data_IF_018543188805
#
_entry.id   IF_018543188805
#
_cell.length_a   1.000
_cell.length_b   1.000
_cell.length_c   1.000
_cell.angle_alpha   90.00
_cell.angle_beta   90.00
_cell.angle_gamma   90.00
#
_symmetry.space_group_name_H-M   'P 1'
#
loop_
_entity.id
_entity.type
_entity.pdbx_description
1 polymer ?
#
# COMPACT_ATOMS: atom_id res chain seq x y z
N UNK A 1 -17.64 17.59 28.33
CA UNK A 1 -17.64 16.85 26.95
C UNK A 1 -15.86 15.88 26.85
N UNK A 2 -16.49 14.72 26.98
CA UNK A 2 -15.26 13.43 27.09
C UNK A 2 -14.17 13.28 25.78
N UNK A 3 -13.58 14.23 25.43
CA UNK A 3 -12.45 13.85 24.33
C UNK A 3 -11.81 12.69 24.10
N UNK A 4 -12.70 11.80 23.95
CA UNK A 4 -12.12 10.03 23.71
C UNK A 4 -11.34 10.24 22.58
N UNK A 5 -9.38 10.49 22.99
CA UNK A 5 -8.74 9.99 21.89
C UNK A 5 -8.41 8.37 21.82
N UNK A 6 -9.92 7.82 21.19
CA UNK A 6 -9.50 6.34 20.89
C UNK A 6 -8.24 6.56 19.55
N UNK A 7 -7.10 6.33 19.48
CA UNK A 7 -6.11 5.94 18.86
C UNK A 7 -6.53 4.95 17.99
N UNK A 8 -7.58 5.14 17.03
CA UNK A 8 -7.67 3.42 16.12
C UNK A 8 -6.31 3.22 15.80
N UNK A 9 -6.47 1.77 16.93
CA UNK A 9 -5.09 0.72 16.44
C UNK A 9 -5.52 0.18 14.68
N UNK A 10 -5.17 0.93 14.05
CA UNK A 10 -4.96 -0.15 12.72
C UNK A 10 -4.11 -1.10 12.48
N UNK A 11 -5.23 -1.97 12.08
CA UNK A 11 -4.38 -3.01 12.00
C UNK A 11 -3.37 -3.12 10.64
N UNK A 12 -2.41 -3.71 10.87
CA UNK A 12 -1.10 -3.60 10.29
C UNK A 12 -1.64 -4.25 8.45
N UNK A 13 -3.28 -4.92 9.14
CA UNK A 13 -3.62 -5.22 7.53
C UNK A 13 -4.35 -4.20 6.65
N UNK A 14 -5.05 -2.98 7.67
CA UNK A 14 -5.38 -2.03 7.40
C UNK A 14 -4.83 -0.83 6.61
N UNK A 15 -3.10 -1.06 7.23
CA UNK A 15 -2.43 -0.07 6.49
C UNK A 15 -1.77 -0.49 5.12
N UNK A 16 -1.81 -1.82 4.76
CA UNK A 16 -1.31 -2.04 3.39
C UNK A 16 -2.55 -2.48 2.47
N UNK A 17 -3.49 -2.55 3.10
CA UNK A 17 -5.16 -2.12 2.59
C UNK A 17 -5.19 -1.15 1.66
N UNK A 18 -5.02 0.19 2.20
CA UNK A 18 -5.02 1.67 1.95
C UNK A 18 -3.81 1.64 0.89
N UNK A 19 -2.86 1.39 1.34
CA UNK A 19 -1.73 1.95 0.09
C UNK A 19 -2.06 0.96 -1.01
N UNK A 20 -2.93 -0.16 -1.32
CA UNK A 20 -3.11 -0.95 -2.36
C UNK A 20 -3.81 -0.35 -3.41
N UNK A 21 -5.42 0.41 -2.36
CA UNK A 21 -6.02 1.26 -2.82
C UNK A 21 -4.99 2.29 -3.65
N UNK A 22 -4.43 2.83 -2.79
CA UNK A 22 -4.10 4.35 -3.70
C UNK A 22 -2.83 3.80 -4.80
N UNK A 23 -2.42 3.10 -4.61
CA UNK A 23 -2.09 2.41 -6.15
C UNK A 23 -2.67 2.43 -6.86
N UNK A 24 -3.53 1.60 -7.21
CA UNK A 24 -5.21 0.80 -7.55
C UNK A 24 -5.69 2.33 -8.35
N UNK A 25 -5.63 3.09 -7.64
CA UNK A 25 -6.16 4.35 -8.63
C UNK A 25 -5.48 5.02 -9.05
N UNK A 26 -4.03 5.46 -8.94
CA UNK A 26 -3.37 5.95 -9.21
C UNK A 26 -2.99 5.36 -10.90
N UNK A 27 -2.52 4.21 -10.70
CA UNK A 27 -2.42 3.33 -11.82
C UNK A 27 -3.82 3.02 -13.01
N UNK A 28 -4.81 3.30 -12.39
CA UNK A 28 -6.05 3.04 -12.98
C UNK A 28 -6.19 4.95 -13.83
N UNK A 29 -5.72 6.03 -12.98
CA UNK A 29 -5.86 6.93 -13.87
C UNK A 29 -4.65 6.98 -14.97
N UNK A 30 -3.13 6.76 -14.69
CA UNK A 30 -2.37 6.84 -15.52
C UNK A 30 -2.76 5.65 -16.84
N UNK A 31 -3.44 4.79 -17.00
CA UNK A 31 -3.81 4.02 -17.70
C UNK A 31 -5.16 4.94 -18.04
N UNK A 32 -6.13 5.41 -17.64
CA UNK A 32 -7.04 6.51 -18.20
C UNK A 32 -6.61 7.33 -19.11
N UNK A 33 -5.18 7.89 -18.79
CA UNK A 33 -4.92 8.66 -19.36
C UNK A 33 -4.05 8.20 -21.12
N UNK A 34 -3.38 7.36 -20.51
CA UNK A 34 -2.73 6.59 -21.81
C UNK A 34 -3.53 6.28 -22.92
N UNK A 35 -4.51 5.58 -22.60
CA UNK A 35 -6.14 5.09 -23.07
C UNK A 35 -6.63 6.30 -24.20
N UNK A 36 -7.20 7.94 -23.81
CA UNK A 36 -7.19 8.50 -24.58
C UNK A 36 -6.11 9.08 -25.41
N UNK A 37 -4.86 8.53 -25.64
CA UNK A 37 -3.78 9.34 -26.36
C UNK A 37 -3.98 8.22 -27.48
N UNK A 38 -4.41 6.90 -27.03
CA UNK A 38 -4.19 5.92 -27.87
C UNK A 38 -5.30 6.65 -29.08
N UNK A 39 -6.66 6.95 -27.94
CA UNK A 39 -7.76 7.26 -28.69
C UNK A 39 -7.81 7.88 -30.07
N UNK A 40 -6.73 9.59 -29.50
CA UNK A 40 -6.43 10.39 -30.11
C UNK A 40 -5.45 9.95 -31.72
N UNK A 41 -4.71 8.97 -31.24
CA UNK A 41 -3.58 8.55 -32.42
C UNK A 41 -4.49 7.77 -33.35
N UNK A 42 -5.41 7.37 -33.07
CA UNK A 42 -6.60 6.09 -33.97
C UNK A 42 -7.69 6.76 -34.44
N UNK A 43 -7.75 8.23 -33.74
CA UNK A 43 -8.66 9.35 -34.65
C UNK A 43 -7.81 9.95 -35.62
N UNK A 44 -6.58 10.09 -35.67
CA UNK A 44 -6.14 10.79 -36.61
C UNK A 44 -5.58 10.02 -37.62
N UNK A 45 -5.20 8.53 -37.17
CA UNK A 45 -4.81 7.31 -38.23
C UNK A 45 -6.40 7.27 -39.20
N UNK A 46 -7.13 7.66 -38.32
CA UNK A 46 -8.70 6.88 -39.55
C UNK A 46 -8.85 8.32 -40.46
N UNK A 47 -8.91 9.99 -39.65
CA UNK A 47 -8.99 10.58 -40.39
C UNK A 47 -8.14 10.83 -41.68
N UNK A 48 -6.70 10.02 -41.56
CA UNK A 48 -6.00 10.51 -42.87
C UNK A 48 -6.13 9.48 -43.66
N UNK A 49 -6.30 8.14 -43.09
CA UNK A 49 -7.09 7.12 -44.03
C UNK A 49 -8.47 7.65 -45.06
N UNK A 50 -9.13 8.59 -44.72
CA UNK A 50 -10.31 9.14 -45.00
C UNK A 50 -9.70 10.45 -46.17
N UNK A 51 -8.84 11.27 -45.62
CA UNK A 51 -8.50 12.19 -46.57
C UNK A 51 -8.06 11.27 -47.68
N UNK A 52 -6.95 10.60 -47.92
CA UNK A 52 -6.65 9.81 -48.74
C UNK A 52 -7.28 9.47 -49.93
N UNK A 53 -8.24 8.55 -49.24
CA UNK A 53 -9.31 7.94 -49.96
C UNK A 53 -10.21 8.59 -50.63
N UNK A 54 -11.00 10.06 -49.70
CA UNK A 54 -11.72 11.32 -50.52
C UNK A 54 -10.48 11.86 -51.40
N UNK A 55 -9.30 11.99 -51.61
CA UNK A 55 -8.70 12.67 -52.61
C UNK A 55 -8.37 11.85 -53.74
N UNK A 56 -7.98 10.79 -53.55
CA UNK A 56 -8.00 10.14 -54.85
C UNK A 56 -9.32 9.63 -55.08
N UNK A 57 -10.58 9.39 -54.91
CA UNK A 57 -11.79 9.36 -55.41
C UNK A 57 -12.16 10.59 -55.89
N UNK A 58 -11.57 11.67 -55.80
CA UNK A 58 -11.90 13.26 -56.22
C UNK A 58 -11.39 13.27 -57.26
N UNK A 59 -9.81 12.66 -57.13
CA UNK A 59 -9.02 12.81 -58.75
C UNK A 59 -9.77 12.13 -59.47
N UNK A 60 -10.18 11.10 -59.23
CA UNK A 60 -10.95 9.97 -60.29
C UNK A 60 -12.10 10.87 -60.62
N UNK A 61 -13.14 11.45 -59.95
CA UNK A 61 -14.36 11.91 -60.18
C UNK A 61 -13.65 12.80 -61.32
N UNK A 62 -12.77 14.10 -61.28
CA UNK A 62 -12.38 14.85 -62.07
C UNK A 62 -11.97 14.68 -63.54
N UNK A 63 -11.73 13.18 -63.56
CA UNK A 63 -10.97 12.60 -64.60
C UNK A 63 -12.28 12.11 -66.02
N UNK A 64 -13.63 12.94 -65.87
CA UNK A 64 -14.25 12.82 -66.58
C UNK A 64 -13.74 13.42 -68.08
N UNK A 65 -14.15 12.44 -68.70
CA UNK A 65 -13.15 12.79 -70.21
C UNK A 65 -12.27 11.86 -70.65
N UNK A 66 -11.83 11.35 -69.44
CA UNK A 66 -10.10 10.23 -69.70
C UNK A 66 -11.09 8.96 -69.72
N UNK A 67 -10.57 8.01 -70.17
CA UNK A 67 -10.67 6.70 -70.48
C UNK A 67 -10.10 5.96 -68.61
N UNK A 68 -11.57 5.43 -67.87
CA UNK A 68 -10.96 5.36 -66.59
C UNK A 68 -9.93 4.26 -66.26
N UNK A 69 -10.17 3.30 -67.35
CA UNK A 69 -8.82 2.14 -67.85
C UNK A 69 -7.34 2.76 -67.65
N UNK A 70 -7.04 4.32 -68.75
CA UNK A 70 -5.96 4.57 -68.65
C UNK A 70 -5.62 5.46 -67.28
N UNK A 71 -6.36 6.09 -66.55
CA UNK A 71 -6.48 6.84 -65.38
C UNK A 71 -6.19 5.79 -63.78
N UNK A 72 -6.24 4.57 -64.68
CA UNK A 72 -5.49 3.61 -63.32
C UNK A 72 -4.76 2.93 -63.60
N UNK A 73 -3.60 2.77 -64.69
CA UNK A 73 -2.69 2.24 -65.27
C UNK A 73 -0.94 2.72 -64.83
N UNK A 74 -1.10 3.80 -64.85
CA UNK A 74 0.02 4.20 -64.38
C UNK A 74 0.18 5.52 -63.12
N UNK A 75 0.75 4.97 -61.90
CA UNK A 75 0.50 6.16 -60.98
C UNK A 75 1.79 6.84 -61.41
N UNK A 76 1.39 8.83 -61.20
CA UNK A 76 2.16 9.53 -61.60
C UNK A 76 3.34 9.34 -60.91
N UNK A 77 4.71 9.54 -61.82
CA UNK A 77 6.01 9.91 -61.16
C UNK A 77 5.84 10.76 -59.73
N UNK A 78 5.25 11.84 -59.98
CA UNK A 78 5.66 13.34 -58.84
C UNK A 78 4.65 12.29 -57.42
N UNK A 79 3.60 10.95 -57.58
CA UNK A 79 3.06 10.99 -56.47
C UNK A 79 3.53 9.95 -55.97
N UNK A 80 4.42 9.06 -56.89
CA UNK A 80 5.23 8.02 -56.51
C UNK A 80 6.11 9.13 -55.38
N UNK A 81 7.18 9.62 -56.14
CA UNK A 81 8.28 10.30 -55.06
C UNK A 81 7.28 11.31 -54.04
N UNK A 82 6.82 11.59 -54.20
CA UNK A 82 5.86 12.70 -52.89
C UNK A 82 5.73 11.52 -51.89
N UNK A 83 4.91 10.14 -52.22
CA UNK A 83 4.64 9.11 -51.59
C UNK A 83 6.10 8.46 -50.64
N UNK A 84 7.16 8.37 -51.19
CA UNK A 84 8.55 8.16 -51.21
C UNK A 84 9.18 8.84 -50.19
N UNK A 85 9.51 10.26 -50.42
CA UNK A 85 9.45 11.02 -49.75
C UNK A 85 8.79 11.44 -48.21
N UNK A 86 7.59 10.89 -47.76
CA UNK A 86 6.50 10.97 -46.81
C UNK A 86 7.15 9.68 -45.88
N UNK A 87 7.47 8.23 -46.36
CA UNK A 87 7.26 7.71 -46.21
C UNK A 87 8.58 7.19 -45.13
N UNK A 88 10.02 8.17 -46.50
CA UNK A 88 11.77 7.93 -45.52
C UNK A 88 11.60 9.13 -44.61
N UNK A 89 10.87 9.77 -44.28
CA UNK A 89 11.02 11.00 -43.23
C UNK A 89 10.20 10.46 -41.82
N UNK A 90 9.10 8.70 -42.44
CA UNK A 90 8.70 8.10 -41.28
C UNK A 90 9.95 7.50 -40.20
N UNK A 91 10.69 7.57 -41.20
CA UNK A 91 11.82 6.11 -40.88
C UNK A 91 13.47 7.22 -40.20
N UNK A 92 13.51 8.50 -41.00
CA UNK A 92 14.45 9.40 -41.24
C UNK A 92 15.51 9.37 -39.69
N UNK A 93 14.53 9.56 -38.79
CA UNK A 93 14.83 10.18 -37.30
C UNK A 93 14.86 8.60 -36.06
N UNK A 94 14.62 7.82 -36.87
CA UNK A 94 14.03 5.87 -36.35
C UNK A 94 13.64 6.24 -34.39
N UNK A 95 12.66 6.98 -34.58
CA UNK A 95 11.89 7.75 -33.13
C UNK A 95 11.05 6.26 -32.85
N UNK A 96 10.69 5.19 -33.20
CA UNK A 96 10.46 3.91 -33.31
C UNK A 96 11.27 2.38 -32.80
N UNK A 97 10.38 1.65 -32.26
CA UNK A 97 11.19 -0.13 -32.47
C UNK A 97 11.76 -0.04 -33.39
N UNK A 98 12.76 -0.76 -33.84
CA UNK A 98 13.21 -1.78 -34.28
C UNK A 98 12.36 -2.41 -35.51
N UNK A 99 11.43 -2.76 -35.24
CA UNK A 99 10.25 -4.09 -35.77
C UNK A 99 9.42 -2.53 -36.25
N UNK A 100 9.08 -1.74 -35.76
CA UNK A 100 8.44 -0.60 -36.09
C UNK A 100 8.88 0.03 -37.47
N UNK A 101 10.57 0.70 -36.96
CA UNK A 101 11.04 1.24 -38.41
C UNK A 101 11.41 0.03 -39.55
N UNK A 102 11.53 -1.27 -39.19
CA UNK A 102 11.83 -2.04 -40.44
C UNK A 102 10.43 -2.21 -40.90
N UNK A 103 9.39 -2.43 -40.34
CA UNK A 103 7.95 -2.42 -41.50
C UNK A 103 7.87 -1.23 -42.27
N UNK A 104 8.23 0.51 -41.73
CA UNK A 104 8.19 1.58 -42.13
C UNK A 104 9.20 1.29 -43.12
N UNK A 105 9.85 0.88 -43.05
CA UNK A 105 11.22 0.60 -44.52
C UNK A 105 10.86 -0.05 -45.40
N UNK A 106 9.69 -0.62 -45.42
CA UNK A 106 9.21 -1.46 -46.77
C UNK A 106 8.61 -0.38 -47.43
N UNK A 107 8.41 0.73 -47.20
CA UNK A 107 7.04 1.81 -48.27
C UNK A 107 8.46 2.54 -49.05
N UNK A 108 10.04 2.63 -48.24
CA UNK A 108 10.58 3.41 -48.99
C UNK A 108 11.54 2.21 -50.12
N UNK A 109 10.97 0.94 -50.55
CA UNK A 109 11.37 0.06 -51.11
C UNK A 109 10.68 -0.11 -52.46
N UNK A 110 9.88 0.00 -52.22
CA UNK A 110 8.59 -0.84 -53.19
C UNK A 110 8.19 0.08 -54.52
N UNK A 111 8.80 -0.76 -55.52
CA UNK A 111 8.25 0.15 -57.18
C UNK A 111 6.65 -0.36 -57.00
N UNK A 112 6.18 1.15 -57.42
CA UNK A 112 4.83 1.04 -57.67
C UNK A 112 4.12 1.48 -59.14
N UNK A 113 3.39 0.23 -59.66
CA UNK A 113 2.89 0.09 -61.27
C UNK A 113 1.71 1.03 -61.16
N UNK A 114 0.82 1.10 -60.55
CA UNK A 114 -0.46 1.24 -60.83
C UNK A 114 -1.48 2.18 -59.59
N UNK A 115 -2.02 3.21 -59.61
CA UNK A 115 -2.57 3.75 -58.28
C UNK A 115 -3.16 3.01 -57.46
N UNK A 116 -3.95 1.94 -57.71
CA UNK A 116 -4.41 1.13 -56.41
C UNK A 116 -3.49 0.32 -55.61
N UNK A 117 -2.33 0.01 -56.25
CA UNK A 117 -1.47 -0.59 -55.44
C UNK A 117 -0.34 1.28 -54.45
N UNK A 118 -0.50 1.90 -55.09
CA UNK A 118 0.00 3.31 -54.71
C UNK A 118 -1.35 3.59 -53.40
N UNK A 119 -2.09 3.93 -53.63
CA UNK A 119 -3.29 4.33 -52.62
C UNK A 119 -2.98 3.20 -51.52
N UNK A 120 -3.13 1.60 -51.85
CA UNK A 120 -2.87 0.75 -50.67
C UNK A 120 -2.06 1.02 -49.68
N UNK A 121 -0.32 1.02 -50.69
CA UNK A 121 0.90 1.21 -49.77
C UNK A 121 0.80 2.63 -48.89
N UNK A 122 -0.40 3.83 -49.54
CA UNK A 122 -0.28 5.30 -48.94
C UNK A 122 -1.50 4.54 -47.56
N UNK A 123 -2.39 4.17 -47.65
CA UNK A 123 -3.31 4.03 -46.58
C UNK A 123 -2.43 2.61 -45.44
N UNK A 124 -1.90 2.05 -46.09
CA UNK A 124 -0.74 1.06 -45.36
C UNK A 124 0.38 2.07 -44.13
N UNK A 125 1.25 2.49 -45.10
CA UNK A 125 2.26 3.43 -44.20
C UNK A 125 1.55 4.70 -42.87
N UNK A 126 0.17 5.07 -43.45
CA UNK A 126 -0.33 5.42 -42.14
C UNK A 126 -1.20 4.44 -40.82
N UNK A 127 -1.71 3.12 -41.53
CA UNK A 127 -1.87 2.23 -40.31
C UNK A 127 -0.34 2.20 -39.97
N UNK A 128 0.28 1.70 -40.21
CA UNK A 128 1.73 0.97 -39.88
C UNK A 128 1.92 2.17 -38.79
N UNK A 129 2.30 3.46 -39.37
CA UNK A 129 2.78 4.64 -38.35
C UNK A 129 1.60 4.79 -37.43
N UNK A 130 0.88 4.50 -37.71
CA UNK A 130 -0.58 4.90 -36.10
C UNK A 130 0.06 3.60 -34.87
N UNK A 131 0.12 2.60 -35.53
CA UNK A 131 0.40 1.53 -35.24
C UNK A 131 1.76 1.26 -34.18
N UNK A 132 3.10 2.08 -34.69
CA UNK A 132 4.27 2.35 -34.56
C UNK A 132 3.82 3.81 -32.99
N UNK A 133 3.24 4.47 -33.29
CA UNK A 133 2.85 5.52 -31.83
C UNK A 133 2.34 4.97 -31.47
N UNK A 134 1.42 4.27 -31.37
CA UNK A 134 0.71 3.19 -29.93
C UNK A 134 1.64 2.38 -29.68
N UNK A 135 2.88 1.70 -30.27
CA UNK A 135 3.65 0.83 -29.58
C UNK A 135 4.62 1.25 -28.63
N UNK A 136 4.79 3.12 -28.99
CA UNK A 136 5.80 3.33 -28.22
C UNK A 136 4.62 4.15 -26.89
N UNK A 137 3.68 4.63 -27.31
CA UNK A 137 3.04 5.11 -25.77
C UNK A 137 2.71 3.87 -24.98
N UNK A 138 2.62 2.21 -25.12
CA UNK A 138 2.02 1.68 -24.74
C UNK A 138 3.82 0.69 -23.84
N UNK A 139 4.73 0.92 -24.81
CA UNK A 139 6.42 0.76 -24.19
C UNK A 139 6.53 1.63 -23.55
N UNK A 140 6.29 2.73 -23.27
CA UNK A 140 6.68 3.70 -22.07
C UNK A 140 5.88 3.41 -20.97
N UNK A 141 5.14 3.30 -20.91
CA UNK A 141 3.96 3.31 -19.71
C UNK A 141 4.14 1.78 -19.29
N UNK A 142 4.55 0.91 -19.84
CA UNK A 142 4.91 -0.59 -19.34
C UNK A 142 6.46 -0.07 -18.53
N UNK A 143 7.37 0.32 -19.16
CA UNK A 143 8.40 0.65 -18.70
C UNK A 143 8.45 1.63 -17.21
N UNK A 144 7.25 2.70 -17.68
CA UNK A 144 6.87 3.43 -16.46
C UNK A 144 5.97 2.94 -15.06
N UNK A 145 5.35 2.07 -15.25
CA UNK A 145 4.71 1.14 -14.47
C UNK A 145 5.58 -0.05 -13.46
N UNK A 146 6.49 -0.62 -14.31
CA UNK A 146 7.80 -0.99 -13.67
C UNK A 146 8.18 0.04 -12.61
N UNK A 147 8.48 0.76 -13.46
CA UNK A 147 9.23 2.00 -12.34
C UNK A 147 8.57 2.37 -11.18
N UNK A 148 7.46 2.74 -11.25
CA UNK A 148 6.60 3.37 -10.25
C UNK A 148 5.87 2.28 -9.45
N UNK A 149 5.93 0.93 -9.78
CA UNK A 149 5.85 -0.20 -9.06
C UNK A 149 7.13 -0.45 -7.83
N UNK A 150 7.78 -0.48 -8.45
CA UNK A 150 9.33 -1.09 -7.71
C UNK A 150 9.92 0.39 -6.63
N UNK A 151 9.56 1.79 -6.78
CA UNK A 151 9.10 2.79 -6.41
C UNK A 151 8.65 2.75 -4.94
N UNK A 152 7.07 2.43 -5.48
CA UNK A 152 5.97 2.17 -4.35
C UNK A 152 6.42 1.20 -3.54
N UNK A 153 7.02 0.03 -3.73
CA UNK A 153 7.01 -1.04 -3.57
C UNK A 153 8.54 -1.23 -2.39
N UNK A 154 9.79 0.15 -2.42
CA UNK A 154 10.78 0.45 -1.62
C UNK A 154 10.38 1.55 -0.67
N UNK A 155 9.08 2.16 -1.32
CA UNK A 155 8.69 3.56 -0.20
C UNK A 155 7.90 2.84 0.96
N UNK A 156 7.20 2.02 0.48
CA UNK A 156 6.36 0.90 1.97
C UNK A 156 6.90 0.57 2.52
N UNK A 157 7.92 -0.98 1.99
CA UNK A 157 9.04 -1.62 2.60
C UNK A 157 10.27 -1.42 3.11
N UNK A 158 10.56 -0.23 2.95
CA UNK A 158 11.83 0.49 3.48
C UNK A 158 13.10 0.06 2.62
N UNK A 159 12.82 -0.85 1.64
CA UNK A 159 13.98 -1.53 1.16
C UNK A 159 14.49 -1.01 -0.26
N UNK A 160 15.57 -0.15 -0.74
CA UNK A 160 15.57 -0.38 -2.48
C UNK A 160 15.84 -1.50 -2.91
N UNK A 161 15.25 -1.99 -4.32
CA UNK A 161 15.80 -2.65 -4.84
C UNK A 161 16.59 -2.05 -6.16
N UNK A 162 17.75 -2.25 -6.45
CA UNK A 162 18.23 -2.30 -7.44
C UNK A 162 18.44 -2.96 -8.95
N UNK A 163 17.26 -2.42 -9.92
CA UNK A 163 16.64 -2.97 -10.69
C UNK A 163 17.71 -3.16 -11.92
N UNK A 164 18.15 -3.69 -12.96
CA UNK A 164 18.96 -3.62 -13.89
C UNK A 164 18.03 -3.35 -15.08
N UNK A 165 18.59 -2.34 -16.29
CA UNK A 165 17.43 -2.10 -17.21
C UNK A 165 17.41 -3.09 -17.96
N UNK A 166 17.94 -4.37 -17.75
CA UNK A 166 17.91 -5.60 -18.72
C UNK A 166 17.04 -6.39 -17.99
N UNK A 167 16.70 -6.47 -16.66
CA UNK A 167 15.67 -7.26 -15.90
C UNK A 167 14.19 -6.19 -16.40
N UNK A 168 14.11 -5.18 -16.15
CA UNK A 168 12.80 -4.14 -16.80
C UNK A 168 12.43 -4.60 -17.93
N UNK A 169 13.51 -4.84 -18.87
CA UNK A 169 12.93 -5.34 -20.51
C UNK A 169 12.62 -6.19 -20.37
N UNK A 170 13.30 -7.45 -19.34
CA UNK A 170 12.93 -8.81 -20.16
C UNK A 170 11.35 -8.98 -19.25
N UNK A 171 10.80 -7.72 -18.12
CA UNK A 171 9.57 -8.28 -17.45
C UNK A 171 8.56 -7.54 -18.57
N UNK A 172 8.77 -6.52 -19.63
CA UNK A 172 8.25 -5.77 -19.83
C UNK A 172 7.98 -6.53 -21.33
N UNK A 173 8.91 -7.38 -21.88
CA UNK A 173 8.87 -8.31 -23.21
C UNK A 173 8.95 -9.54 -23.11
N UNK A 174 8.57 -9.83 -21.63
CA UNK A 174 8.03 -11.41 -21.32
C UNK A 174 6.28 -11.97 -22.24
N UNK A 175 6.59 -12.94 -22.90
CA UNK A 175 5.75 -13.43 -23.25
C UNK A 175 4.58 -13.83 -22.39
N UNK A 176 3.26 -13.44 -22.09
CA UNK A 176 2.23 -14.11 -21.61
C UNK A 176 1.01 -14.94 -22.40
N UNK A 177 1.05 -15.78 -22.21
CA UNK A 177 0.82 -17.08 -22.67
C UNK A 177 1.70 -17.14 -23.93
N UNK A 178 1.19 -17.07 -25.64
CA UNK A 178 2.19 -17.48 -26.31
C UNK A 178 2.81 -16.50 -27.00
N UNK A 179 2.03 -15.01 -27.26
CA UNK A 179 3.12 -14.07 -27.82
C UNK A 179 2.85 -12.92 -26.46
N UNK A 180 3.89 -12.34 -27.06
CA UNK A 180 4.64 -10.87 -25.99
C UNK A 180 3.45 -9.73 -26.35
N UNK A 181 3.34 -8.48 -25.78
CA UNK A 181 2.24 -7.84 -26.55
C UNK A 181 2.46 -6.96 -27.30
N UNK A 182 3.78 -6.10 -27.73
CA UNK A 182 4.39 -5.74 -29.03
C UNK A 182 3.40 -6.69 -30.44
N UNK A 183 3.88 -7.80 -30.34
CA UNK A 183 3.44 -9.18 -31.16
C UNK A 183 1.50 -8.97 -31.60
N UNK A 184 1.22 -8.92 -30.04
CA UNK A 184 -0.50 -9.12 -30.31
C UNK A 184 -0.84 -7.69 -30.82
N UNK A 185 -0.01 -6.75 -30.75
CA UNK A 185 -0.32 -5.09 -30.90
C UNK A 185 -0.52 -5.03 -32.76
N UNK A 186 0.84 -5.69 -33.09
CA UNK A 186 1.04 -5.50 -34.51
C UNK A 186 0.22 -6.91 -35.03
N UNK A 187 0.09 -7.55 -34.93
CA UNK A 187 -1.40 -8.44 -35.48
C UNK A 187 -2.51 -8.33 -35.41
N UNK A 188 -2.94 -7.42 -34.47
CA UNK A 188 -4.17 -6.19 -34.47
C UNK A 188 -4.22 -4.99 -35.39
N UNK A 189 -3.04 -5.02 -36.44
CA UNK A 189 -2.68 -3.91 -36.96
C UNK A 189 -2.73 -4.71 -38.50
N UNK A 190 -2.41 -6.19 -38.82
CA UNK A 190 -2.34 -7.20 -40.29
C UNK A 190 -4.08 -6.73 -40.62
N UNK A 191 -5.31 -6.89 -39.18
CA UNK A 191 -6.28 -7.27 -39.79
C UNK A 191 -6.77 -5.69 -39.92
N UNK A 192 -6.65 -4.95 -39.32
CA UNK A 192 -6.92 -3.08 -40.00
C UNK A 192 -6.23 -2.86 -41.44
N UNK A 193 -4.91 -3.64 -41.65
CA UNK A 193 -4.76 -3.18 -42.83
C UNK A 193 -5.41 -3.81 -44.11
N UNK A 194 -5.59 -5.44 -43.78
CA UNK A 194 -6.52 -5.98 -44.46
C UNK A 194 -8.02 -5.03 -45.25
N UNK A 195 -8.59 -4.39 -43.94
CA UNK A 195 -9.67 -4.04 -44.07
C UNK A 195 -9.39 -2.69 -44.78
N UNK A 196 -8.27 -1.96 -44.58
CA UNK A 196 -8.19 -0.79 -45.33
C UNK A 196 -8.19 -0.99 -46.75
N UNK A 197 -7.11 -2.31 -47.27
CA UNK A 197 -7.08 -2.43 -48.82
C UNK A 197 -7.89 -2.85 -49.16
N UNK A 198 -8.71 -3.56 -48.63
CA UNK A 198 -10.40 -3.52 -49.24
C UNK A 198 -11.10 -2.76 -49.65
N UNK A 199 -10.83 -1.58 -48.68
CA UNK A 199 -12.14 -0.56 -49.05
C UNK A 199 -11.23 0.56 -50.12
N UNK A 200 -9.56 0.38 -49.97
CA UNK A 200 -8.91 1.22 -50.95
C UNK A 200 -9.47 0.34 -52.34
N UNK A 201 -9.11 -1.09 -52.64
CA UNK A 201 -9.52 -1.62 -54.00
C UNK A 201 -11.70 -1.23 -53.90
N UNK A 202 -11.99 -0.64 -53.14
CA UNK A 202 -13.82 -0.30 -53.85
C UNK A 202 -13.91 0.97 -54.41
N UNK A 203 -13.00 1.65 -53.49
CA UNK A 203 -13.07 3.37 -54.05
C UNK A 203 -12.24 2.99 -55.47
N UNK A 204 -11.41 2.58 -55.68
CA UNK A 204 -10.45 2.39 -56.80
C UNK A 204 -11.04 1.86 -58.22
N UNK A 205 -11.60 0.52 -57.67
CA UNK A 205 -11.75 -0.64 -58.51
C UNK A 205 -13.01 -0.48 -59.11
N UNK A 206 -14.18 0.06 -57.69
CA UNK A 206 -16.09 0.42 -58.53
C UNK A 206 -15.84 1.49 -58.21
N UNK A 207 -15.31 2.91 -57.87
CA UNK A 207 -15.72 3.85 -58.01
C UNK A 207 -16.97 3.98 -56.90
N UNK A 208 -16.77 3.17 -55.34
CA UNK A 208 -17.32 3.70 -55.05
C UNK A 208 -16.97 4.64 -53.99
N UNK A 209 -17.83 5.79 -53.76
CA UNK A 209 -18.05 6.78 -52.86
C UNK A 209 -16.90 6.55 -51.27
N UNK A 210 -16.23 7.24 -50.80
CA UNK A 210 -15.45 6.71 -49.64
C UNK A 210 -16.95 6.95 -48.19
N UNK A 211 -17.40 7.79 -48.62
CA UNK A 211 -18.59 7.96 -47.05
C UNK A 211 -19.19 6.64 -47.19
N UNK A 212 -19.26 5.77 -48.46
CA UNK A 212 -20.66 4.34 -47.58
C UNK A 212 -19.74 3.61 -47.15
N UNK A 213 -18.40 3.85 -46.66
CA UNK A 213 -17.96 3.47 -45.51
C UNK A 213 -17.26 3.58 -44.21
N UNK A 214 -18.14 4.39 -43.92
CA UNK A 214 -18.06 5.62 -42.53
C UNK A 214 -18.75 4.36 -41.38
N UNK A 215 -20.05 4.13 -41.62
CA UNK A 215 -20.03 2.73 -40.50
C UNK A 215 -19.06 2.18 -39.93
N UNK A 216 -18.39 1.18 -41.22
CA UNK A 216 -17.81 0.13 -40.76
C UNK A 216 -16.07 0.57 -40.54
N UNK A 217 -15.79 1.54 -40.87
CA UNK A 217 -14.40 2.70 -40.27
C UNK A 217 -14.85 3.15 -38.88
N UNK A 218 -15.94 3.69 -38.28
CA UNK A 218 -16.50 3.32 -36.93
C UNK A 218 -16.22 2.41 -36.28
N UNK A 219 -16.55 1.57 -36.76
CA UNK A 219 -16.69 -0.04 -36.35
C UNK A 219 -15.57 0.03 -36.07
N UNK A 220 -14.52 0.01 -36.70
CA UNK A 220 -13.09 -1.06 -36.44
C UNK A 220 -12.13 0.03 -35.81
N UNK A 221 -12.39 1.40 -36.30
CA UNK A 221 -11.97 2.32 -35.48
C UNK A 221 -12.36 2.26 -33.42
N UNK A 222 -13.54 1.98 -32.97
CA UNK A 222 -13.85 1.16 -31.58
C UNK A 222 -13.63 0.70 -31.34
N UNK A 223 -13.37 -0.83 -32.30
CA UNK A 223 -12.59 -2.42 -31.98
C UNK A 223 -11.44 -1.87 -31.97
N UNK A 224 -10.45 -1.27 -32.33
CA UNK A 224 -9.13 -1.04 -32.47
C UNK A 224 -9.06 -0.35 -31.61
N UNK A 225 -8.93 0.78 -30.65
CA UNK A 225 -9.10 1.08 -29.38
C UNK A 225 -9.56 0.15 -28.32
N UNK A 226 -10.54 -0.02 -28.44
CA UNK A 226 -11.10 -1.57 -27.88
C UNK A 226 -9.79 -2.57 -26.79
N UNK A 227 -9.36 -2.94 -28.20
CA UNK A 227 -8.31 -3.78 -28.71
C UNK A 227 -6.86 -3.59 -27.89
N UNK A 228 -6.71 -2.71 -28.15
CA UNK A 228 -5.43 -1.45 -27.58
C UNK A 228 -5.60 -1.37 -26.15
N UNK A 229 -6.66 -0.97 -25.91
CA UNK A 229 -7.06 -0.46 -24.80
C UNK A 229 -7.07 -1.75 -23.66
N UNK A 230 -7.43 -2.81 -23.79
CA UNK A 230 -7.48 -4.45 -23.57
C UNK A 230 -6.12 -4.51 -23.05
N UNK A 231 -5.32 -4.81 -24.23
CA UNK A 231 -3.99 -4.95 -23.96
C UNK A 231 -3.33 -4.36 -23.26
N UNK A 232 -3.29 -3.08 -23.54
CA UNK A 232 -2.47 -2.04 -22.19
C UNK A 232 -2.68 -2.53 -20.85
N UNK A 233 -3.94 -2.66 -20.52
CA UNK A 233 -4.45 -2.64 -18.90
C UNK A 233 -3.85 -4.13 -18.51
N UNK A 234 -4.19 -5.08 -19.39
CA UNK A 234 -3.63 -6.09 -19.19
C UNK A 234 -2.58 -6.38 -19.36
N UNK A 235 -1.56 -6.24 -19.61
CA UNK A 235 -0.31 -5.67 -20.08
C UNK A 235 0.62 -5.21 -18.43
N UNK A 236 -0.44 -3.94 -18.20
CA UNK A 236 0.16 -2.74 -17.26
C UNK A 236 0.29 -3.39 -15.85
N UNK A 237 -0.71 -4.31 -15.89
CA UNK A 237 -1.17 -5.25 -14.52
C UNK A 237 -0.02 -6.61 -14.18
N UNK A 238 0.03 -7.37 -15.48
CA UNK A 238 1.06 -8.25 -15.57
C UNK A 238 2.35 -7.75 -15.19
N UNK A 239 3.06 -6.81 -15.64
CA UNK A 239 4.47 -5.90 -15.37
C UNK A 239 4.46 -5.48 -14.30
N UNK A 240 3.31 -4.72 -13.50
CA UNK A 240 3.23 -4.76 -11.96
C UNK A 240 3.41 -5.65 -11.42
N UNK A 241 2.68 -6.90 -11.46
CA UNK A 241 2.49 -7.78 -10.60
C UNK A 241 4.61 -8.66 -11.06
N UNK A 242 4.85 -8.68 -11.62
CA UNK A 242 5.79 -9.14 -11.76
C UNK A 242 7.26 -8.13 -11.45
N UNK A 243 7.06 -7.05 -11.22
CA UNK A 243 8.00 -5.96 -10.69
C UNK A 243 7.59 -5.91 -9.22
N UNK A 244 6.56 -6.51 -8.76
CA UNK A 244 6.25 -6.68 -7.52
C UNK A 244 6.52 -8.14 -6.64
N UNK A 245 6.47 -9.41 -7.88
CA UNK A 245 7.26 -10.71 -7.94
C UNK A 245 8.96 -10.42 -7.65
N UNK A 246 9.56 -9.71 -8.25
CA UNK A 246 10.98 -9.35 -8.10
C UNK A 246 10.92 -8.86 -6.79
N UNK A 247 10.15 -7.52 -6.46
CA UNK A 247 10.64 -7.15 -5.46
C UNK A 247 10.61 -7.74 -3.97
N UNK A 248 9.76 -8.71 -3.79
CA UNK A 248 9.29 -9.32 -2.41
C UNK A 248 10.29 -10.62 -2.65
N UNK A 249 10.90 -11.07 -3.68
CA UNK A 249 11.93 -11.81 -3.36
C UNK A 249 13.53 -11.28 -3.25
N UNK A 250 13.55 -10.22 -3.35
CA UNK A 250 14.84 -9.71 -3.01
C UNK A 250 14.54 -8.73 -1.46
N UNK A 251 13.39 -8.66 -1.01
CA UNK A 251 13.31 -7.93 0.06
C UNK A 251 12.74 -8.53 1.15
N UNK A 252 11.86 -9.27 0.78
CA UNK A 252 11.15 -10.18 2.47
C UNK A 252 11.61 -11.59 1.84
N UNK A 253 11.81 -12.43 1.01
CA UNK A 253 12.47 -13.46 0.67
C UNK A 253 11.36 -14.38 -0.13
N UNK A 254 11.92 -15.57 -0.69
CA UNK A 254 11.06 -16.68 -1.38
C UNK A 254 9.96 -17.19 -0.73
N UNK A 255 10.25 -17.54 0.82
CA UNK A 255 9.44 -18.08 1.60
C UNK A 255 8.13 -17.34 2.38
N UNK A 256 8.52 -15.43 1.72
CA UNK A 256 7.65 -15.52 2.12
C UNK A 256 5.99 -15.12 2.03
N UNK A 257 5.15 -14.78 2.07
CA UNK A 257 3.47 -14.58 1.52
C UNK A 257 3.31 -13.00 1.45
N UNK A 258 2.32 -13.59 0.28
CA UNK A 258 1.62 -12.18 0.18
C UNK A 258 -0.21 -12.57 -0.19
N UNK A 259 -0.62 -11.39 -0.13
CA UNK A 259 -2.12 -11.25 -0.14
C UNK A 259 -2.79 -10.75 -1.20
N UNK A 260 -3.75 -11.24 -2.34
CA UNK A 260 -4.45 -10.91 -3.69
C UNK A 260 -5.55 -9.77 -2.56
N UNK A 261 -4.94 -9.06 -2.81
CA UNK A 261 -6.31 -7.43 -2.73
C UNK A 261 -7.07 -7.67 -4.30
N UNK A 262 -8.37 -7.16 -4.60
CA UNK A 262 -9.30 -6.60 -5.26
C UNK A 262 -10.06 -5.21 -4.98
N UNK A 263 -9.39 -4.51 -6.17
CA UNK A 263 -10.00 -3.48 -6.28
C UNK A 263 -11.79 -2.96 -5.50
N UNK A 264 -12.14 -4.35 -5.11
CA UNK A 264 -13.50 -4.34 -4.45
C UNK A 264 -14.46 -3.38 -5.22
N UNK A 265 -15.09 -2.84 -6.60
CA UNK A 265 -16.29 -2.04 -6.84
C UNK A 265 -17.31 -2.93 -8.03
N UNK A 266 -18.32 -2.16 -7.72
CA UNK A 266 -19.39 -2.75 -8.97
C UNK A 266 -18.70 -3.53 -10.24
N UNK A 267 -17.43 -3.03 -10.48
CA UNK A 267 -16.59 -3.91 -12.05
C UNK A 267 -15.77 -5.00 -11.24
N UNK A 268 -15.63 -5.05 -10.12
CA UNK A 268 -15.22 -6.30 -9.90
C UNK A 268 -15.75 -7.94 -10.57
N UNK A 269 -15.06 -8.65 -11.15
CA UNK A 269 -14.99 -9.55 -11.54
C UNK A 269 -15.04 -11.04 -10.59
N UNK A 270 -16.32 -11.89 -10.64
CA UNK A 270 -16.35 -12.51 -9.59
C UNK A 270 -15.05 -13.49 -9.53
N UNK A 271 -14.02 -13.39 -10.17
CA UNK A 271 -13.05 -14.49 -10.30
C UNK A 271 -12.20 -13.32 -9.18
N UNK A 272 -11.98 -12.68 -9.42
CA UNK A 272 -11.00 -11.39 -8.65
C UNK A 272 -11.73 -11.41 -7.18
N UNK A 273 -13.11 -11.43 -7.05
CA UNK A 273 -13.66 -11.62 -5.56
C UNK A 273 -13.59 -13.22 -5.10
N UNK A 274 -13.49 -13.94 -6.02
CA UNK A 274 -12.67 -15.55 -5.31
C UNK A 274 -11.87 -15.34 -4.46
N UNK A 275 -10.57 -14.55 -5.49
CA UNK A 275 -8.71 -14.14 -4.85
C UNK A 275 -8.79 -13.70 -3.61
N UNK A 276 -9.62 -12.49 -3.63
CA UNK A 276 -9.82 -11.69 -2.60
C UNK A 276 -9.20 -11.79 -1.40
N UNK A 277 -8.14 -11.55 -0.90
CA UNK A 277 -7.65 -12.29 0.78
C UNK A 277 -7.29 -13.00 0.72
N UNK A 278 -6.77 -14.31 -0.37
CA UNK A 278 -5.88 -15.17 -0.58
C UNK A 278 -4.98 -15.32 -0.33
N UNK A 279 -4.17 -15.64 0.68
CA UNK A 279 -2.44 -16.08 1.12
C UNK A 279 -1.90 -17.04 -0.01
N UNK A 280 -0.73 -16.07 -0.53
CA UNK A 280 0.27 -17.07 -1.35
C UNK A 280 1.50 -16.87 -1.43
N UNK A 281 2.40 -17.99 -1.55
CA UNK A 281 3.72 -17.86 -1.60
C UNK A 281 4.63 -17.17 -2.43
N UNK A 282 5.49 -16.37 -2.17
CA UNK A 282 6.02 -15.43 -3.27
C UNK A 282 6.63 -16.56 -4.23
N UNK A 283 7.34 -17.39 -4.24
CA UNK A 283 7.68 -17.98 -4.77
C UNK A 283 7.41 -19.03 -5.94
N UNK A 284 5.91 -19.13 -5.52
CA UNK A 284 4.81 -19.57 -6.30
C UNK A 284 3.64 -18.10 -6.92
N UNK A 285 4.16 -17.40 -7.24
CA UNK A 285 3.59 -15.99 -7.57
C UNK A 285 3.78 -15.90 -9.13
N UNK A 286 2.52 -16.62 -9.73
CA UNK A 286 2.56 -16.11 -11.39
C UNK A 286 1.05 -15.78 -12.00
N UNK A 287 1.62 -14.41 -12.38
CA UNK A 287 0.74 -13.85 -13.40
C UNK A 287 -0.37 -14.68 -13.95
N UNK A 288 -1.88 -14.40 -13.84
CA UNK A 288 -2.86 -15.12 -14.37
C UNK A 288 -2.90 -16.53 -13.47
N UNK A 289 -2.65 -16.88 -12.79
CA UNK A 289 -2.67 -18.29 -12.08
C UNK A 289 -3.29 -17.65 -10.76
N UNK A 290 -2.53 -17.38 -9.99
CA UNK A 290 -2.29 -16.58 -8.39
C UNK A 290 -2.18 -15.54 -8.33
N UNK A 291 -1.97 -14.39 -9.29
CA UNK A 291 -1.73 -13.35 -9.07
C UNK A 291 -2.22 -12.31 -10.39
N UNK A 292 -2.34 -11.31 -10.08
CA UNK A 292 -2.88 -10.39 -11.52
C UNK A 292 -2.10 -10.77 -12.82
N UNK A 293 -2.36 -10.37 -13.66
CA UNK A 293 -4.32 -10.22 -13.79
C UNK A 293 -4.34 -11.47 -13.83
N UNK A 294 -5.91 -11.74 -13.72
CA UNK A 294 -6.36 -12.73 -13.72
C UNK A 294 -7.43 -12.83 -14.68
N UNK A 295 -7.57 -11.79 -15.26
CA UNK A 295 -8.82 -11.33 -16.36
C UNK A 295 -8.17 -10.54 -17.37
N UNK A 296 -8.45 -10.33 -18.44
CA UNK A 296 -8.59 -8.66 -19.51
C UNK A 296 -9.13 -7.84 -18.77
N UNK A 297 -8.58 -6.62 -18.81
CA UNK A 297 -8.96 -5.45 -17.53
C UNK A 297 -9.04 -5.91 -16.04
N UNK A 298 -7.86 -6.48 -15.36
CA UNK A 298 -7.68 -6.59 -14.18
C UNK A 298 -6.91 -5.22 -13.96
N UNK A 299 -7.56 -5.35 -12.75
CA UNK A 299 -6.87 -3.94 -11.20
C UNK A 299 -6.70 -4.20 -10.75
N UNK A 300 -6.61 -5.63 -10.04
CA UNK A 300 -6.12 -6.30 -8.33
C UNK A 300 -4.86 -5.97 -8.22
N UNK A 301 -4.22 -6.05 -7.10
CA UNK A 301 -2.94 -5.84 -6.69
C UNK A 301 -2.48 -7.40 -5.32
N UNK A 302 -1.38 -6.75 -5.89
CA UNK A 302 -0.57 -7.54 -4.21
C UNK A 302 -0.32 -6.81 -3.34
N UNK A 303 -0.55 -7.29 -2.13
CA UNK A 303 0.16 -7.06 -0.88
C UNK A 303 1.27 -8.07 -0.18
N UNK A 304 2.32 -7.30 0.67
CA UNK A 304 2.65 -8.48 1.01
C UNK A 304 2.21 -9.31 2.21
N UNK A 305 1.71 -10.19 3.04
CA UNK A 305 1.39 -10.62 3.97
C UNK A 305 2.29 -10.74 5.02
N UNK A 306 2.65 -9.73 5.56
CA UNK A 306 3.39 -9.68 6.90
C UNK A 306 2.16 -10.16 7.80
N UNK A 307 2.26 -11.28 7.75
CA UNK A 307 1.32 -12.21 9.53
C UNK A 307 1.69 -11.62 10.58
N UNK A 308 1.16 -11.98 11.92
CA UNK A 308 1.14 -10.94 13.01
C UNK A 308 2.40 -11.48 13.72
N UNK A 309 3.81 -10.90 12.64
CA UNK A 309 4.96 -10.99 13.27
C UNK A 309 5.10 -10.22 14.81
N UNK A 310 4.62 -8.51 14.64
CA UNK A 310 4.44 -7.87 15.43
C UNK A 310 4.05 -8.44 16.90
N UNK A 311 2.75 -9.48 16.91
CA UNK A 311 2.08 -9.43 18.10
C UNK A 311 2.69 -11.33 18.51
N UNK A 312 3.28 -11.73 16.92
CA UNK A 312 4.23 -12.82 17.82
C UNK A 312 5.14 -12.37 18.67
N UNK A 313 5.87 -11.24 17.82
CA UNK A 313 6.99 -10.86 18.02
C UNK A 313 7.25 -10.51 19.99
N UNK A 314 5.59 -9.99 20.54
CA UNK A 314 5.59 -9.81 21.59
C UNK A 314 5.02 -10.42 22.56
N UNK A 315 4.06 -11.27 22.17
CA UNK A 315 3.49 -12.57 22.85
C UNK A 315 4.59 -13.44 23.10
N UNK A 316 6.09 -13.70 22.18
CA UNK A 316 7.05 -15.03 22.32
C UNK A 316 7.66 -14.04 23.54
N UNK A 317 7.68 -12.91 23.93
CA UNK A 317 8.64 -11.91 24.92
C UNK A 317 7.84 -11.52 25.78
N UNK A 318 6.66 -11.71 26.13
CA UNK A 318 5.77 -11.37 27.43
C UNK A 318 6.74 -12.15 28.22
N UNK A 319 7.28 -11.22 29.27
CA UNK A 319 7.67 -11.76 30.54
C UNK A 319 8.84 -12.25 30.04
N UNK A 320 9.94 -12.11 29.03
CA UNK A 320 11.28 -12.43 28.80
C UNK A 320 12.25 -11.33 29.28
N UNK A 321 11.56 -9.80 28.99
CA UNK A 321 12.71 -9.16 29.31
C UNK A 321 11.76 -8.10 30.37
N UNK A 322 12.60 -7.97 31.47
CA UNK A 322 11.94 -6.74 32.56
C UNK A 322 12.93 -5.72 32.42
N UNK A 323 12.13 -4.82 32.10
CA UNK A 323 12.83 -3.13 32.38
C UNK A 323 13.20 -2.92 33.68
N UNK A 324 14.81 -2.85 33.24
CA UNK A 324 15.52 -2.50 34.62
C UNK A 324 16.06 -1.16 34.67
N UNK A 325 14.25 -0.43 34.92
CA UNK A 325 14.77 1.10 34.52
C UNK A 325 15.38 2.01 35.46
N UNK A 326 15.49 2.90 35.71
CA UNK A 326 15.85 3.87 36.78
C UNK A 326 15.00 3.84 37.65
N UNK A 327 15.35 4.94 38.96
CA UNK A 327 14.12 5.00 39.91
C UNK A 327 12.70 5.14 39.53
N UNK A 328 13.23 6.36 38.58
CA UNK A 328 11.92 7.45 38.01
C UNK A 328 11.08 6.53 36.96
N UNK A 329 11.80 5.51 36.30
CA UNK A 329 11.09 4.12 35.45
C UNK A 329 10.31 3.16 36.22
N UNK A 330 10.30 3.17 37.73
CA UNK A 330 9.92 2.20 38.42
C UNK A 330 8.58 2.80 39.30
N UNK A 331 9.25 3.96 39.41
CA UNK A 331 8.01 4.40 40.37
C UNK A 331 6.82 5.18 38.98
N UNK A 332 6.89 5.01 38.01
CA UNK A 332 5.89 5.40 37.21
C UNK A 332 5.67 4.06 36.69
N UNK A 333 5.99 2.60 36.34
CA UNK A 333 5.47 1.64 36.27
C UNK A 333 4.22 1.40 37.53
N UNK A 334 5.03 1.53 38.91
CA UNK A 334 4.26 0.77 40.22
C UNK A 334 3.60 1.78 40.03
N UNK A 335 2.82 3.61 40.35
CA UNK A 335 1.97 4.33 39.98
C UNK A 335 0.87 3.52 39.38
N UNK A 336 1.09 2.80 38.39
CA UNK A 336 0.28 2.49 36.89
C UNK A 336 -0.79 1.05 37.84
N UNK A 337 0.36 0.46 38.33
CA UNK A 337 0.17 -1.06 38.72
C UNK A 337 -1.13 -0.26 40.12
N UNK A 338 -0.55 0.41 41.11
CA UNK A 338 -1.52 0.60 42.47
C UNK A 338 -2.98 1.52 41.52
N UNK A 339 -3.15 2.37 40.29
CA UNK A 339 -4.56 2.64 39.58
C UNK A 339 -5.18 1.34 39.38
N UNK A 340 -4.42 0.79 38.77
CA UNK A 340 -5.19 -0.75 38.79
C UNK A 340 -5.67 -0.83 38.96
N UNK A 341 -4.77 -1.28 40.24
CA UNK A 341 -5.09 -2.01 41.79
C UNK A 341 -6.46 -1.45 42.60
N UNK A 342 -6.34 0.11 42.53
CA UNK A 342 -7.69 0.97 42.68
C UNK A 342 -8.75 0.91 42.08
N UNK A 343 -8.93 0.56 40.94
CA UNK A 343 -10.00 0.58 40.00
C UNK A 343 -10.59 -1.03 39.64
N UNK A 344 -9.70 -1.29 39.63
CA UNK A 344 -10.03 -3.09 40.23
C UNK A 344 -10.49 -3.94 41.39
N UNK A 345 -10.91 -3.04 42.61
CA UNK A 345 -10.77 -3.09 43.55
C UNK A 345 -10.03 -4.05 44.35
N UNK A 346 -8.89 -4.22 43.58
CA UNK A 346 -7.81 -5.50 44.44
C UNK A 346 -7.47 -4.82 45.70
N UNK A 347 -7.28 -3.43 46.08
CA UNK A 347 -6.85 -2.88 47.33
C UNK A 347 -7.88 -1.16 47.91
N UNK A 348 -7.95 -1.20 48.94
CA UNK A 348 -8.79 -0.06 49.57
C UNK A 348 -8.38 0.80 50.02
N UNK A 349 -8.13 2.14 49.73
CA UNK A 349 -7.76 3.45 50.34
C UNK A 349 -8.34 3.75 51.54
N UNK A 350 -9.62 2.90 51.41
CA UNK A 350 -10.36 3.13 52.71
C UNK A 350 -9.70 2.68 54.07
N UNK A 351 -9.75 3.43 55.06
CA UNK A 351 -8.38 2.96 56.26
C UNK A 351 -9.55 1.69 57.28
N UNK A 352 -8.66 0.38 57.56
CA UNK A 352 -9.25 -0.75 57.92
C UNK A 352 -8.96 0.10 59.47
N UNK A 353 -10.08 0.02 60.21
CA UNK A 353 -9.77 0.62 61.91
C UNK A 353 -9.38 -0.62 62.67
N UNK A 354 -9.66 -2.03 62.79
CA UNK A 354 -9.35 -3.24 63.56
C UNK A 354 -7.52 -3.18 63.07
N UNK A 355 -7.07 -2.75 61.90
CA UNK A 355 -5.60 -3.01 61.54
C UNK A 355 -4.85 -1.73 61.99
N UNK A 356 -5.70 -0.47 61.91
CA UNK A 356 -5.03 0.51 62.41
C UNK A 356 -4.52 0.81 63.90
N UNK A 357 -5.51 -0.05 64.53
CA UNK A 357 -5.76 0.06 66.18
C UNK A 357 -4.64 -0.53 66.45
N UNK A 358 -4.12 -1.78 66.05
CA UNK A 358 -2.66 -2.25 66.37
C UNK A 358 -1.62 -1.22 66.50
N UNK A 359 -1.50 0.23 65.73
CA UNK A 359 -0.79 0.81 65.87
C UNK A 359 -1.09 2.35 66.12
N UNK A 360 -2.14 2.21 67.59
CA UNK A 360 -3.14 3.29 67.89
C UNK A 360 -2.30 3.30 69.72
N UNK A 361 -1.64 4.68 69.76
CA UNK A 361 -1.47 4.35 71.30
C UNK A 361 -2.78 4.72 72.02
N UNK A 362 -2.42 3.79 73.14
CA UNK A 362 -3.84 3.96 74.26
C UNK A 362 -4.52 2.68 73.85
N UNK A 363 -4.56 1.78 72.68
CA UNK A 363 -5.84 0.92 72.37
C UNK A 363 -5.55 -0.44 72.71
N UNK A 364 -6.53 -0.83 73.69
CA UNK A 364 -5.92 -2.32 73.89
C UNK A 364 -5.04 -3.34 72.74
N UNK A 365 -5.24 -3.26 71.54
CA UNK A 365 -4.85 -3.67 70.70
C UNK A 365 -3.73 -3.28 70.27
N UNK A 366 -3.00 -2.23 70.53
CA UNK A 366 -1.54 -1.89 70.44
C UNK A 366 -0.80 -2.53 71.60
N UNK A 367 -1.86 -2.78 72.93
CA UNK A 367 -0.85 -2.89 73.95
C UNK A 367 -0.61 -4.58 74.01
N UNK A 368 -1.14 -4.99 73.50
CA UNK A 368 -1.56 -6.36 72.77
C UNK A 368 -0.31 -6.65 71.87
N UNK A 369 -0.85 -6.28 70.89
CA UNK A 369 0.85 -6.20 69.44
C UNK A 369 1.76 -5.92 70.10
N UNK A 370 2.49 -5.09 71.03
CA UNK A 370 3.66 -5.07 72.12
C UNK A 370 3.69 -5.65 72.52
N UNK A 371 3.38 -6.28 74.10
CA UNK A 371 3.16 -7.19 74.43
C UNK A 371 3.85 -8.80 73.34
N UNK A 372 3.29 -9.07 72.60
CA UNK A 372 3.35 -10.02 71.48
C UNK A 372 4.97 -9.55 70.72
N UNK A 373 5.82 -8.90 70.37
CA UNK A 373 6.76 -8.35 69.94
C UNK A 373 7.61 -8.52 71.23
N UNK A 374 7.68 -8.29 72.50
CA UNK A 374 8.60 -8.09 73.21
C UNK A 374 9.02 -9.90 73.66
N UNK A 375 7.49 -10.85 73.62
CA UNK A 375 8.16 -12.05 73.94
C UNK A 375 8.62 -12.75 72.48
N UNK A 376 8.71 -12.29 71.77
CA UNK A 376 9.47 -12.33 70.33
C UNK A 376 10.69 -12.18 70.19
N UNK A 377 11.15 -11.35 71.36
CA UNK A 377 12.51 -10.79 70.77
C UNK A 377 12.10 -9.58 69.57
N UNK A 378 11.13 -8.72 69.44
CA UNK A 378 11.12 -7.58 68.10
C UNK A 378 10.91 -6.78 69.11
N UNK A 379 11.27 -5.45 68.13
CA UNK A 379 11.31 -3.81 68.40
C UNK A 379 9.80 -4.00 68.94
N UNK A 380 9.90 -3.09 69.35
CA UNK A 380 8.61 -2.36 69.87
C UNK A 380 7.65 -1.46 68.79
N UNK A 381 6.50 -1.30 68.27
CA UNK A 381 5.89 -0.88 67.05
C UNK A 381 5.62 0.59 67.43
N UNK A 382 5.99 1.27 66.19
CA UNK A 382 5.62 2.62 65.75
C UNK A 382 4.46 3.15 65.88
N UNK A 383 3.42 4.09 66.81
CA UNK A 383 2.41 4.43 66.86
C UNK A 383 1.88 5.41 66.44
N UNK A 384 0.89 5.76 66.13
CA UNK A 384 -0.21 6.98 65.71
C UNK A 384 -0.70 7.74 66.87
N UNK A 385 -0.64 9.10 66.77
CA UNK A 385 -1.50 9.89 67.69
C UNK A 385 -2.19 10.40 67.42
N UNK A 386 -2.61 10.26 66.11
CA UNK A 386 -4.09 11.00 65.05
C UNK A 386 -5.26 10.18 65.96
N UNK A 387 -6.47 10.40 65.70
CA UNK A 387 -7.73 9.70 65.49
C UNK A 387 -7.73 8.77 63.73
N UNK A 388 -8.51 7.64 64.16
CA UNK A 388 -9.11 7.14 63.05
C UNK A 388 -9.27 7.62 61.84
N UNK A 389 -10.52 8.63 61.98
CA UNK A 389 -11.30 9.72 60.97
C UNK A 389 -9.84 10.33 60.57
N UNK A 390 -9.47 11.18 61.26
CA UNK A 390 -8.24 12.28 60.82
C UNK A 390 -7.44 11.00 59.98
N UNK A 391 -6.55 10.30 60.57
CA UNK A 391 -6.06 9.51 59.04
C UNK A 391 -6.97 8.93 58.15
N UNK A 392 -8.08 8.78 58.39
CA UNK A 392 -8.30 8.14 56.71
C UNK A 392 -8.52 9.17 56.09
N UNK A 393 -9.07 10.04 56.18
CA UNK A 393 -8.90 11.67 55.46
C UNK A 393 -7.32 11.80 54.88
N UNK A 394 -6.42 11.81 55.58
CA UNK A 394 -5.13 12.18 55.24
C UNK A 394 -4.87 11.13 53.90
N UNK A 395 -5.48 9.65 54.15
CA UNK A 395 -4.88 8.70 53.41
C UNK A 395 -5.80 9.11 52.38
N UNK A 396 -7.10 9.26 52.07
CA UNK A 396 -7.93 9.50 50.80
C UNK A 396 -7.23 10.72 49.94
N UNK A 397 -6.78 11.75 51.11
CA UNK A 397 -6.39 13.02 50.63
C UNK A 397 -4.74 13.15 49.63
N UNK A 398 -3.86 12.08 50.33
CA UNK A 398 -2.28 11.50 50.01
C UNK A 398 -1.96 10.43 48.95
N UNK A 399 -3.03 9.62 49.07
CA UNK A 399 -2.32 8.40 48.85
C UNK A 399 -2.50 8.49 46.94
N UNK A 400 -0.94 7.91 46.69
CA UNK A 400 -0.67 8.15 45.26
C UNK A 400 0.51 8.99 44.65
N UNK A 401 0.40 10.27 45.96
CA UNK A 401 1.51 11.27 46.16
C UNK A 401 2.90 11.23 46.87
N UNK A 402 2.83 10.03 47.23
CA UNK A 402 4.21 9.30 48.14
C UNK A 402 4.63 8.86 46.81
N UNK A 403 6.20 8.15 47.88
CA UNK A 403 6.89 7.12 47.24
C UNK A 403 6.26 5.64 47.45
N UNK A 404 6.04 5.11 45.88
CA UNK A 404 5.60 3.39 46.40
C UNK A 404 6.69 2.82 46.60
N UNK A 405 6.59 1.69 47.41
CA UNK A 405 7.78 0.53 47.95
C UNK A 405 7.80 -0.21 46.75
N UNK A 406 8.31 -0.73 45.89
CA UNK A 406 8.74 -1.70 44.73
C UNK A 406 9.47 -3.04 44.92
N UNK A 407 9.60 -4.40 44.67
CA UNK A 407 10.93 -4.93 44.75
C UNK A 407 12.16 -4.73 43.78
N UNK A 408 12.73 -5.32 43.94
CA UNK A 408 14.35 -5.42 42.89
C UNK A 408 13.69 -5.32 41.88
N UNK A 409 12.61 -5.74 41.31
CA UNK A 409 12.40 -6.38 39.76
C UNK A 409 11.02 -5.11 39.15
N UNK A 410 10.98 -4.60 40.38
CA UNK A 410 9.83 -3.10 40.09
C UNK A 410 8.29 -3.49 40.51
N UNK A 411 7.89 -4.56 40.81
CA UNK A 411 6.92 -5.35 41.37
C UNK A 411 6.30 -4.48 42.75
N UNK A 412 5.39 -3.77 42.87
CA UNK A 412 4.77 -3.10 43.83
C UNK A 412 4.17 -4.14 45.11
N UNK A 413 5.13 -3.28 46.38
CA UNK A 413 4.53 -4.16 47.55
C UNK A 413 3.36 -3.75 48.32
N UNK A 414 2.33 -2.92 47.50
CA UNK A 414 1.41 -2.57 48.29
C UNK A 414 1.88 -1.43 49.20
N UNK A 415 2.59 -0.92 49.49
CA UNK A 415 3.41 0.40 50.18
C UNK A 415 3.37 1.42 49.58
N UNK A 416 3.19 2.39 50.32
CA UNK A 416 3.94 3.55 49.99
C UNK A 416 3.76 4.54 51.18
N UNK A 417 4.98 5.04 50.83
CA UNK A 417 5.54 6.54 52.53
C UNK A 417 5.15 7.24 51.35
N UNK A 418 3.93 8.25 52.54
CA UNK A 418 3.95 9.46 52.18
C UNK A 418 4.27 10.35 53.56
N UNK A 419 4.59 11.51 52.87
CA UNK A 419 4.49 12.75 53.93
C UNK A 419 3.60 13.02 53.97
N UNK A 420 2.82 13.18 55.31
CA UNK A 420 1.49 13.93 55.84
C UNK A 420 1.53 15.46 55.82
N UNK A 421 2.65 15.80 55.84
CA UNK A 421 2.92 17.34 56.32
C UNK A 421 2.28 18.26 57.09
N UNK A 422 2.48 17.40 58.76
CA UNK A 422 2.12 17.21 59.81
C UNK A 422 2.39 15.96 60.09
N UNK A 423 2.93 15.99 62.19
CA UNK A 423 2.53 14.99 62.68
C UNK A 423 1.58 14.20 63.23
N UNK A 424 2.11 12.65 62.69
CA UNK A 424 1.11 12.13 62.58
C UNK A 424 1.07 10.57 63.67
N UNK A 425 2.74 10.20 64.21
CA UNK A 425 2.83 9.42 65.19
C UNK A 425 4.40 9.40 65.24
N UNK A 426 4.88 8.02 66.61
CA UNK A 426 5.85 8.28 66.73
C UNK A 426 6.39 6.77 65.94
N UNK A 427 7.28 7.18 65.40
CA UNK A 427 8.70 5.79 64.85
C UNK A 427 9.27 5.68 66.22
N UNK A 428 9.70 4.04 66.28
CA UNK A 428 10.35 3.52 67.01
C UNK A 428 12.06 2.86 66.25
N UNK A 429 12.79 3.93 66.68
CA UNK A 429 14.21 4.20 65.85
C UNK A 429 15.38 4.01 66.94
N UNK A 430 16.49 2.95 66.64
CA UNK A 430 17.52 2.75 67.55
C UNK A 430 17.59 3.25 68.88
N UNK A 431 15.99 2.70 69.98
CA UNK A 431 15.82 2.50 71.14
C UNK A 431 15.03 3.87 71.57
N UNK A 432 14.05 4.19 70.99
CA UNK A 432 14.04 5.76 71.06
C UNK A 432 12.54 6.03 70.11
N UNK A 433 11.66 7.02 70.64
CA UNK A 433 10.53 7.14 69.84
C UNK A 433 10.87 8.41 69.04
N UNK A 434 10.86 8.62 68.11
CA UNK A 434 11.09 9.78 67.40
C UNK A 434 9.39 10.87 66.95
N UNK A 435 8.83 11.64 66.41
CA UNK A 435 7.86 12.56 66.05
C UNK A 435 8.30 12.49 64.59
N UNK A 436 7.30 11.69 64.06
CA UNK A 436 7.10 12.16 62.35
C UNK A 436 6.04 12.48 61.24
N UNK A 437 5.88 13.05 60.16
CA UNK A 437 5.06 13.57 59.53
C UNK A 437 4.83 12.63 58.06
N UNK A 438 5.73 11.45 58.27
CA UNK A 438 5.78 10.35 57.52
C UNK A 438 5.04 9.05 57.72
N UNK A 439 4.44 8.38 57.19
CA UNK A 439 4.16 7.05 57.21
C UNK A 439 3.97 6.24 56.23
N UNK A 440 4.10 5.07 56.68
CA UNK A 440 4.06 4.00 55.30
C UNK A 440 2.61 3.75 55.31
N UNK A 441 2.18 3.81 53.87
CA UNK A 441 0.76 3.37 54.15
C UNK A 441 0.74 1.70 53.22
N UNK A 442 0.18 0.84 54.15
CA UNK A 442 -0.08 -0.10 53.31
C UNK A 442 -1.49 -0.68 53.47
N UNK A 443 -1.37 -0.77 51.57
CA UNK A 443 -2.57 -1.29 51.22
C UNK A 443 -3.28 -2.79 51.11
N UNK A 444 -4.36 -2.66 51.38
CA UNK A 444 -5.39 -4.12 51.20
C UNK A 444 -6.45 -4.15 50.70
N UNK A 445 -6.90 -5.18 50.16
CA UNK A 445 -8.86 -5.43 49.67
C UNK A 445 -9.45 -5.93 51.26
N UNK A 446 -8.82 -5.21 52.44
CA UNK A 446 -9.55 -5.16 53.12
C UNK A 446 -10.30 -3.91 54.01
N UNK A 447 -8.92 -2.67 53.39
CA UNK A 447 -8.85 -1.57 53.79
C UNK A 447 -6.83 -1.01 54.08
N UNK A 448 -6.70 0.08 54.12
CA UNK A 448 -5.69 0.42 54.43
C UNK A 448 -4.93 1.02 56.15
N UNK A 449 -3.56 0.74 56.11
CA UNK A 449 -3.09 1.36 57.71
C UNK A 449 -2.16 1.95 57.14
N UNK A 450 -1.72 2.82 58.35
CA UNK A 450 -1.22 4.05 58.40
C UNK A 450 0.28 3.25 59.72
N UNK A 451 1.51 2.93 59.67
CA UNK A 451 2.66 2.77 60.30
C UNK A 451 3.28 3.87 60.11
N UNK A 452 3.58 4.79 61.00
CA UNK A 452 4.61 6.20 61.72
C UNK A 452 6.03 5.10 60.86
N UNK A 453 6.78 6.96 59.96
CA UNK A 453 8.11 6.19 59.59
C UNK A 453 9.32 7.36 59.25
N UNK A 454 9.74 7.33 60.40
CA UNK A 454 10.71 8.42 60.44
C UNK A 454 12.42 8.02 59.74
N UNK A 455 12.52 6.99 58.86
CA UNK A 455 13.82 6.74 58.50
C UNK A 455 13.91 8.39 56.99
N UNK A 456 14.75 8.73 57.31
CA UNK A 456 15.29 9.73 56.09
C UNK A 456 14.59 11.20 56.41
N UNK A 457 13.56 11.59 57.53
CA UNK A 457 13.64 12.62 57.78
C UNK A 457 15.30 13.02 58.34
N UNK A 458 15.97 14.02 57.78
CA UNK A 458 17.23 15.00 58.79
C UNK A 458 16.35 15.80 59.71
N UNK A 459 17.19 14.92 61.02
CA UNK A 459 17.27 15.91 62.63
C UNK A 459 16.88 16.77 62.40
#
# INVERSE_FOLDING_TARGET
MKVSFKSKKSNLSDYWLERAQQAIQSETLEDAAKVAEIERIVAMMIADIYKNLLAYYAKLATAEGIDWREAKQIADKFDVEAFQMRAKAYVENKDFSDKANKELKRYNTAMYVNREQLLKHELGLIVTKGYAEQENVINKHLHDSVTRTLKHQSGILGADVHVKQSDVEAIVYSNFGKLNWSERLWNNQDELRKDVERMASHVMLRGRHPYEFVPEIRKKQKQTVANTKRLLITEAARVQTEAQKLHYLETIGKDAEYEFVAKRDEKTSKICRHYDKKVFKVKDMVPGVNAPPMHPHCRSTTVPYVGNWRDKFFKDRQGKYQLRGDEETKQLLVKKEMTDAIDSGKIKVELNVEKQNRHQLGHQMYEDYKKKNLQKGKAIPSYTLLDNSELNSLIHQKAGKGSLIADDFGNWKNKEIIDFGKIIGKDYIDGEFIETKRGTVHYSKTGSHIIPNGKGEKR
#
